data_IF_850548546012
#
_entry.id   IF_850548546012
#
_cell.length_a   1.000
_cell.length_b   1.000
_cell.length_c   1.000
_cell.angle_alpha   90.00
_cell.angle_beta   90.00
_cell.angle_gamma   90.00
#
_symmetry.space_group_name_H-M   'P 1'
#
loop_
_entity.id
_entity.type
_entity.pdbx_description
1 polymer ?
#
# COMPACT_ATOMS: atom_id res chain seq x y z
N UNK A 1 35.31 89.69 12.90
CA UNK A 1 34.92 91.70 12.58
C UNK A 1 34.64 91.61 10.95
N UNK A 2 33.62 92.74 11.10
CA UNK A 2 33.16 93.42 10.25
C UNK A 2 32.60 92.81 8.25
N UNK A 3 31.32 93.07 8.30
CA UNK A 3 30.89 93.66 7.21
C UNK A 3 31.06 93.70 5.17
N UNK A 4 30.05 93.79 4.45
CA UNK A 4 28.67 94.62 4.57
C UNK A 4 28.19 94.44 3.14
N UNK A 5 27.27 94.10 3.01
CA UNK A 5 26.29 94.94 1.51
C UNK A 5 26.69 95.11 0.46
N UNK A 6 26.20 94.78 -0.71
CA UNK A 6 26.07 95.59 -1.76
C UNK A 6 25.50 95.41 -2.97
N UNK A 7 24.35 95.60 -3.16
CA UNK A 7 23.46 95.49 -4.71
C UNK A 7 24.05 96.08 -5.54
N UNK A 8 23.71 96.04 -7.35
CA UNK A 8 23.20 96.39 -7.69
C UNK A 8 23.21 95.50 -9.70
N UNK A 9 22.66 95.89 -10.19
CA UNK A 9 22.29 96.21 -11.64
C UNK A 9 23.11 95.32 -12.97
N UNK A 10 22.07 95.00 -13.59
CA UNK A 10 22.52 94.43 -15.05
C UNK A 10 23.17 95.18 -15.40
N UNK A 11 23.47 94.77 -16.61
CA UNK A 11 23.79 94.93 -18.24
C UNK A 11 23.89 93.64 -19.18
N UNK A 12 22.79 93.58 -19.74
CA UNK A 12 23.29 92.39 -20.88
C UNK A 12 24.06 92.98 -22.37
N UNK A 13 24.18 92.11 -22.37
CA UNK A 13 24.75 92.38 -24.43
C UNK A 13 25.10 90.25 -24.45
N UNK A 14 24.22 90.21 -24.89
CA UNK A 14 24.24 88.39 -25.74
C UNK A 14 25.00 88.64 -26.97
N UNK A 15 25.86 87.52 -26.50
CA UNK A 15 26.83 87.20 -27.72
C UNK A 15 26.14 85.43 -27.65
N UNK A 16 25.50 85.18 -28.56
CA UNK A 16 24.97 83.81 -29.05
C UNK A 16 26.06 82.37 -28.87
N UNK A 17 26.42 81.56 -27.80
CA UNK A 17 27.18 80.44 -28.08
C UNK A 17 26.53 79.71 -28.09
N UNK A 18 26.24 78.92 -29.73
CA UNK A 18 26.11 77.99 -29.60
C UNK A 18 26.20 76.56 -29.14
N UNK A 19 25.50 76.21 -28.13
CA UNK A 19 25.77 75.26 -27.19
C UNK A 19 25.18 74.25 -28.48
N UNK A 20 26.43 73.21 -28.76
CA UNK A 20 26.51 71.72 -29.52
C UNK A 20 25.84 71.20 -28.33
N UNK A 21 24.62 71.03 -27.78
CA UNK A 21 23.96 69.91 -27.77
C UNK A 21 24.17 68.96 -28.75
N UNK A 22 25.45 67.99 -28.13
CA UNK A 22 25.81 66.76 -28.53
C UNK A 22 24.57 65.88 -28.14
N UNK A 23 23.96 65.18 -28.52
CA UNK A 23 23.07 64.00 -27.71
C UNK A 23 23.73 63.38 -27.46
N UNK A 24 23.70 63.06 -25.90
CA UNK A 24 23.88 61.61 -25.54
C UNK A 24 23.99 60.19 -26.71
N UNK A 25 24.70 59.98 -27.34
CA UNK A 25 24.33 58.82 -28.41
C UNK A 25 24.47 57.68 -27.14
N UNK A 26 23.18 57.08 -26.82
CA UNK A 26 23.29 55.99 -26.23
C UNK A 26 23.68 54.67 -27.26
N UNK A 27 24.76 54.76 -26.99
CA UNK A 27 25.48 53.82 -27.50
C UNK A 27 24.38 52.66 -27.96
N UNK A 28 24.15 52.41 -29.21
CA UNK A 28 23.25 51.57 -29.15
C UNK A 28 23.84 49.72 -29.34
N UNK A 29 23.59 49.21 -28.60
CA UNK A 29 24.28 47.67 -27.90
C UNK A 29 24.31 47.54 -29.03
N UNK A 30 25.19 46.86 -29.90
CA UNK A 30 24.87 45.97 -31.13
C UNK A 30 24.51 44.69 -29.86
N UNK A 31 23.09 44.38 -30.13
CA UNK A 31 22.70 42.75 -29.21
C UNK A 31 22.97 41.65 -30.49
N UNK A 32 22.86 40.37 -30.06
CA UNK A 32 22.67 39.53 -31.18
C UNK A 32 21.31 38.35 -29.92
N UNK A 33 21.58 37.68 -30.91
CA UNK A 33 20.05 36.38 -30.69
C UNK A 33 20.97 35.29 -31.08
N UNK A 34 20.93 34.16 -29.83
CA UNK A 34 21.04 32.78 -30.14
C UNK A 34 20.02 32.19 -30.22
N UNK A 35 19.75 31.26 -30.62
CA UNK A 35 19.23 30.08 -30.63
C UNK A 35 18.99 28.68 -31.25
N UNK A 36 18.27 27.41 -30.97
CA UNK A 36 18.86 25.86 -31.39
C UNK A 36 17.96 25.35 -30.30
N UNK A 37 18.55 24.05 -31.37
CA UNK A 37 17.32 22.52 -30.49
C UNK A 37 18.15 21.94 -30.02
N UNK A 38 17.85 21.28 -28.98
CA UNK A 38 18.64 20.09 -28.02
C UNK A 38 17.70 19.01 -27.61
N UNK A 39 18.33 17.64 -28.45
CA UNK A 39 17.49 16.58 -28.95
C UNK A 39 18.22 15.17 -28.12
N UNK A 40 17.32 14.44 -27.79
CA UNK A 40 17.89 12.88 -27.65
C UNK A 40 18.70 12.38 -28.97
N UNK A 41 19.68 12.34 -28.99
CA UNK A 41 20.44 11.86 -30.25
C UNK A 41 20.48 10.32 -29.80
N UNK A 42 19.83 9.50 -30.42
CA UNK A 42 19.53 8.26 -30.14
C UNK A 42 20.47 7.21 -30.57
N UNK A 43 20.75 7.43 -31.73
CA UNK A 43 21.82 6.33 -32.59
C UNK A 43 23.05 7.57 -32.29
N UNK A 44 23.45 8.54 -31.88
CA UNK A 44 24.70 9.29 -31.84
C UNK A 44 25.51 9.86 -33.11
N UNK A 45 24.73 9.94 -34.30
CA UNK A 45 25.16 10.54 -35.41
C UNK A 45 24.84 11.72 -35.72
N UNK A 46 25.13 12.73 -34.78
CA UNK A 46 24.58 14.31 -34.81
C UNK A 46 23.53 14.67 -35.59
N UNK A 47 22.56 14.18 -36.13
CA UNK A 47 21.59 14.72 -36.68
C UNK A 47 20.23 14.44 -36.20
N UNK A 48 19.07 15.11 -36.27
CA UNK A 48 17.59 14.80 -35.83
C UNK A 48 16.85 13.95 -36.86
N UNK A 49 16.42 12.71 -36.22
CA UNK A 49 16.32 11.81 -37.03
C UNK A 49 14.49 11.33 -36.20
N UNK A 50 13.84 10.90 -37.20
CA UNK A 50 12.37 10.45 -36.90
C UNK A 50 12.70 9.38 -35.98
N UNK A 51 12.11 9.73 -34.37
CA UNK A 51 12.35 8.97 -33.56
C UNK A 51 12.95 9.84 -32.27
N UNK A 52 13.71 10.37 -32.89
CA UNK A 52 14.34 10.98 -31.83
C UNK A 52 13.51 12.41 -30.95
N UNK A 53 13.53 12.47 -29.86
CA UNK A 53 12.69 13.54 -29.15
C UNK A 53 13.06 14.89 -28.84
N UNK A 54 12.73 15.70 -29.23
CA UNK A 54 13.57 16.96 -28.37
C UNK A 54 13.54 16.72 -26.97
N UNK A 55 14.59 17.58 -26.53
CA UNK A 55 14.86 17.32 -24.79
C UNK A 55 13.70 18.37 -24.23
N UNK A 56 12.67 18.22 -24.00
CA UNK A 56 11.86 19.37 -23.39
C UNK A 56 12.50 19.46 -22.14
N UNK A 57 11.84 21.05 -21.94
CA UNK A 57 12.13 21.49 -20.33
C UNK A 57 14.14 21.08 -19.86
N UNK A 58 14.44 21.20 -20.53
CA UNK A 58 16.15 20.66 -20.61
C UNK A 58 16.99 21.81 -19.67
N UNK A 59 18.07 22.02 -19.16
CA UNK A 59 19.38 22.69 -18.96
C UNK A 59 19.36 23.34 -19.85
N UNK A 60 19.60 23.73 -21.14
CA UNK A 60 19.74 24.15 -22.08
C UNK A 60 21.16 25.07 -22.28
N UNK A 61 21.02 25.95 -22.39
CA UNK A 61 22.68 26.84 -22.47
C UNK A 61 22.79 27.69 -21.44
N UNK A 62 23.76 27.92 -21.11
CA UNK A 62 24.65 29.06 -20.02
C UNK A 62 25.36 30.02 -21.48
N UNK A 63 25.23 31.20 -21.24
CA UNK A 63 26.04 31.84 -22.00
C UNK A 63 26.93 32.63 -21.47
N UNK A 64 28.29 32.92 -21.73
CA UNK A 64 29.39 33.75 -21.21
C UNK A 64 30.07 35.02 -22.04
N UNK A 65 30.86 35.79 -21.48
CA UNK A 65 31.74 37.03 -22.10
C UNK A 65 32.92 35.66 -22.12
N UNK A 66 33.14 35.20 -23.56
CA UNK A 66 34.83 34.56 -23.66
C UNK A 66 35.59 35.55 -22.65
N UNK A 67 36.01 36.64 -22.61
CA UNK A 67 37.10 37.28 -22.14
C UNK A 67 36.42 37.41 -20.13
N UNK A 68 35.48 36.93 -19.73
CA UNK A 68 35.09 36.70 -18.54
C UNK A 68 34.09 35.60 -18.40
N UNK A 69 34.56 34.34 -17.65
CA UNK A 69 33.73 33.28 -17.68
C UNK A 69 33.30 33.07 -16.31
N UNK A 70 33.41 33.96 -15.36
CA UNK A 70 33.47 33.70 -13.85
C UNK A 70 31.59 33.81 -13.45
N UNK A 71 31.12 34.35 -14.94
CA UNK A 71 29.44 34.68 -14.52
C UNK A 71 29.06 34.66 -15.86
N UNK A 72 27.46 33.55 -15.96
CA UNK A 72 27.20 33.74 -16.96
C UNK A 72 26.45 34.89 -17.77
N UNK A 73 26.64 35.40 -18.44
CA UNK A 73 25.28 37.05 -19.31
C UNK A 73 23.67 36.41 -19.27
N UNK A 74 23.52 34.69 -19.20
CA UNK A 74 22.49 34.21 -19.10
C UNK A 74 21.97 32.89 -19.05
N UNK A 75 21.34 32.43 -18.84
CA UNK A 75 21.10 30.98 -18.58
C UNK A 75 19.50 30.91 -19.61
N UNK A 76 19.37 30.14 -20.13
CA UNK A 76 18.29 29.39 -21.24
C UNK A 76 17.86 28.25 -21.44
N UNK A 77 17.01 27.86 -20.55
CA UNK A 77 16.58 26.24 -20.42
C UNK A 77 15.70 26.01 -22.09
N UNK A 78 15.06 24.90 -22.45
CA UNK A 78 14.65 24.49 -23.40
C UNK A 78 13.14 24.47 -22.85
N UNK A 79 11.98 25.22 -24.28
CA UNK A 79 10.78 24.37 -24.05
C UNK A 79 10.35 23.37 -24.16
N UNK A 80 9.14 23.15 -24.46
CA UNK A 80 8.31 21.95 -24.63
C UNK A 80 8.48 21.10 -25.56
N UNK A 81 9.56 22.09 -27.15
CA UNK A 81 9.81 21.30 -28.35
C UNK A 81 11.30 21.34 -28.29
N UNK A 82 11.94 21.47 -27.08
CA UNK A 82 13.69 21.02 -26.87
C UNK A 82 14.32 22.37 -27.30
N UNK A 83 13.82 23.63 -28.05
CA UNK A 83 14.56 24.97 -28.45
C UNK A 83 14.57 26.20 -26.77
N UNK A 84 15.75 26.19 -27.14
CA UNK A 84 16.40 27.88 -26.40
C UNK A 84 16.38 28.90 -27.45
N UNK A 85 16.29 29.98 -26.76
CA UNK A 85 15.97 31.49 -27.25
C UNK A 85 16.78 32.53 -26.20
N UNK A 86 17.98 32.99 -26.88
CA UNK A 86 18.41 33.72 -26.20
C UNK A 86 18.78 35.32 -27.00
N UNK A 87 17.84 35.76 -26.79
CA UNK A 87 18.19 37.71 -27.10
C UNK A 87 18.83 38.39 -26.40
N UNK A 88 19.21 39.86 -26.81
CA UNK A 88 19.83 40.85 -26.01
C UNK A 88 21.17 40.26 -25.67
N UNK A 89 21.80 39.82 -26.22
CA UNK A 89 23.44 38.85 -25.60
C UNK A 89 24.04 39.70 -25.91
N UNK A 90 25.07 40.84 -25.97
CA UNK A 90 25.89 41.69 -26.67
C UNK A 90 26.90 41.10 -27.81
N UNK A 91 27.36 42.00 -28.45
CA UNK A 91 28.26 41.36 -29.62
C UNK A 91 29.31 41.19 -29.77
N UNK A 92 29.57 40.19 -28.43
CA UNK A 92 31.06 39.97 -27.94
C UNK A 92 31.33 38.34 -28.59
N UNK A 93 32.86 38.08 -28.27
CA UNK A 93 32.90 36.88 -28.06
C UNK A 93 32.16 36.18 -27.36
N UNK A 94 31.40 35.22 -27.34
CA UNK A 94 30.63 34.56 -26.59
C UNK A 94 31.04 32.97 -26.26
N UNK A 95 31.16 32.67 -25.25
CA UNK A 95 31.19 31.17 -24.98
C UNK A 95 30.01 30.48 -24.70
N UNK A 96 29.37 29.40 -25.09
CA UNK A 96 28.00 28.72 -25.24
C UNK A 96 28.46 27.45 -24.92
N UNK A 97 27.86 27.21 -23.12
CA UNK A 97 28.23 25.89 -22.54
C UNK A 97 26.75 24.80 -22.49
N UNK A 98 25.98 23.53 -23.03
CA UNK A 98 25.25 23.10 -22.85
C UNK A 98 25.34 22.11 -21.52
N UNK A 99 24.37 22.20 -20.42
CA UNK A 99 24.79 21.78 -19.33
C UNK A 99 23.58 21.03 -18.91
N UNK A 100 23.07 19.90 -19.82
CA UNK A 100 22.61 19.07 -20.09
C UNK A 100 23.81 17.81 -20.55
N UNK A 101 25.16 18.38 -20.37
CA UNK A 101 26.27 17.51 -19.95
C UNK A 101 26.37 16.47 -19.00
N UNK A 102 25.33 17.52 -17.61
CA UNK A 102 25.94 16.92 -16.32
C UNK A 102 24.90 15.83 -15.84
N UNK A 103 24.05 14.86 -17.23
CA UNK A 103 22.94 14.41 -16.86
C UNK A 103 22.91 13.56 -18.27
N UNK A 104 23.43 13.29 -19.23
CA UNK A 104 23.47 12.58 -20.36
C UNK A 104 24.77 13.13 -20.77
N UNK A 105 25.27 12.01 -21.95
CA UNK A 105 26.35 12.17 -23.00
C UNK A 105 26.05 12.87 -24.00
N UNK A 106 26.89 13.93 -24.27
CA UNK A 106 26.89 14.61 -25.82
C UNK A 106 27.44 13.97 -26.89
N UNK A 107 26.73 14.23 -27.85
CA UNK A 107 26.94 13.33 -28.71
C UNK A 107 27.13 14.05 -30.20
N UNK A 108 26.98 15.35 -30.17
CA UNK A 108 27.63 16.82 -30.67
C UNK A 108 28.36 17.67 -29.72
N UNK A 109 29.03 18.67 -30.47
CA UNK A 109 29.90 19.20 -29.50
C UNK A 109 29.21 20.17 -28.17
N UNK A 110 29.36 19.96 -26.71
CA UNK A 110 28.17 20.51 -26.11
C UNK A 110 28.57 22.16 -25.61
N UNK A 111 29.98 23.00 -26.64
CA UNK A 111 30.61 24.05 -26.68
C UNK A 111 30.27 24.54 -27.70
N UNK A 112 30.37 25.86 -27.99
CA UNK A 112 30.88 26.32 -29.08
C UNK A 112 30.99 28.13 -28.44
N UNK A 113 32.01 28.73 -29.57
CA UNK A 113 32.94 30.19 -29.03
C UNK A 113 32.98 30.91 -30.35
N UNK A 114 31.62 31.20 -30.83
CA UNK A 114 31.44 31.87 -31.73
C UNK A 114 32.15 33.49 -31.46
N UNK A 115 32.99 34.26 -32.54
CA UNK A 115 34.28 35.29 -32.06
C UNK A 115 32.91 36.63 -32.72
N UNK A 116 31.67 36.50 -33.27
CA UNK A 116 30.46 37.55 -33.38
C UNK A 116 29.68 37.12 -34.18
N UNK A 117 28.20 38.09 -33.64
CA UNK A 117 26.82 37.98 -34.15
C UNK A 117 26.56 36.65 -33.53
N UNK A 118 25.03 36.87 -33.77
CA UNK A 118 24.25 35.43 -34.15
C UNK A 118 24.24 34.44 -34.19
N UNK A 119 23.67 33.19 -33.76
CA UNK A 119 23.47 31.92 -34.71
C UNK A 119 22.47 30.98 -34.00
N UNK A 120 22.43 29.95 -34.53
CA UNK A 120 21.75 28.56 -34.25
C UNK A 120 22.82 27.91 -33.79
N UNK A 121 22.65 26.92 -32.88
CA UNK A 121 23.69 26.01 -32.25
C UNK A 121 22.51 25.07 -31.67
N UNK A 122 23.13 23.72 -32.64
CA UNK A 122 21.87 22.28 -31.92
C UNK A 122 22.83 21.61 -31.05
N UNK A 123 22.37 21.05 -30.12
CA UNK A 123 22.79 20.35 -28.92
C UNK A 123 22.86 18.86 -29.18
N UNK A 124 22.79 17.74 -29.73
CA UNK A 124 22.34 16.33 -29.58
C UNK A 124 23.25 15.21 -28.08
N UNK A 125 22.11 15.03 -27.46
CA UNK A 125 22.76 14.24 -26.20
C UNK A 125 22.12 12.60 -26.06
N UNK A 126 22.62 11.81 -25.30
CA UNK A 126 22.33 10.30 -25.10
C UNK A 126 22.54 9.89 -24.03
N UNK A 127 21.05 9.39 -23.76
CA UNK A 127 20.51 8.80 -22.17
C UNK A 127 21.52 7.17 -22.32
N UNK A 128 20.80 6.74 -21.79
CA UNK A 128 20.42 5.33 -21.37
C UNK A 128 19.20 4.63 -21.53
N UNK A 129 19.06 2.97 -21.33
CA UNK A 129 18.06 2.57 -21.29
C UNK A 129 17.86 1.70 -19.78
N UNK A 130 16.78 1.78 -19.31
CA UNK A 130 16.71 0.87 -18.38
C UNK A 130 15.27 0.20 -18.62
N UNK A 131 15.61 -1.18 -18.35
CA UNK A 131 14.15 -2.05 -18.66
C UNK A 131 14.30 -3.23 -17.68
N UNK A 132 12.90 -3.94 -17.70
CA UNK A 132 13.18 -5.60 -17.36
C UNK A 132 11.57 -5.73 -17.22
N UNK A 133 11.14 -6.56 -16.01
CA UNK A 133 10.05 -7.16 -16.07
C UNK A 133 9.42 -7.14 -14.26
N UNK A 134 8.13 -7.02 -14.61
CA UNK A 134 7.19 -6.77 -13.11
C UNK A 134 6.14 -7.78 -12.95
N UNK A 135 6.00 -8.73 -12.67
CA UNK A 135 5.60 -10.08 -12.48
C UNK A 135 5.41 -10.32 -10.79
N UNK A 136 4.25 -11.53 -10.90
CA UNK A 136 4.51 -12.58 -9.70
C UNK A 136 4.98 -13.62 -9.91
N UNK A 137 6.19 -14.08 -9.43
CA UNK A 137 6.80 -14.99 -9.61
C UNK A 137 6.36 -15.89 -8.30
N UNK A 138 5.68 -16.50 -9.27
CA UNK A 138 4.80 -17.95 -8.21
C UNK A 138 5.59 -18.68 -7.79
N UNK A 139 6.51 -19.46 -8.86
CA UNK A 139 7.33 -20.48 -8.09
C UNK A 139 8.44 -20.34 -7.13
N UNK A 140 9.00 -18.75 -7.40
CA UNK A 140 9.99 -18.34 -6.79
C UNK A 140 11.18 -18.83 -7.58
N UNK A 141 11.48 -18.58 -8.40
CA UNK A 141 12.48 -19.32 -9.17
C UNK A 141 13.46 -17.43 -9.93
N UNK A 142 12.89 -16.67 -9.83
CA UNK A 142 13.49 -15.65 -10.65
C UNK A 142 13.41 -15.41 -11.85
N UNK A 143 12.66 -15.72 -12.77
CA UNK A 143 12.59 -16.13 -14.20
C UNK A 143 11.26 -16.13 -14.54
N UNK A 144 11.22 -14.72 -15.73
CA UNK A 144 9.43 -14.40 -16.19
C UNK A 144 9.11 -16.13 -17.03
N UNK A 145 7.99 -16.53 -16.13
CA UNK A 145 7.11 -17.60 -17.44
C UNK A 145 5.88 -17.29 -17.89
N UNK A 146 5.54 -18.50 -18.55
CA UNK A 146 4.61 -17.66 -19.30
C UNK A 146 3.25 -17.78 -19.32
N UNK A 147 3.30 -19.14 -17.62
CA UNK A 147 2.19 -19.46 -16.34
C UNK A 147 2.27 -18.47 -15.74
N UNK A 148 3.06 -17.20 -15.21
CA UNK A 148 3.11 -16.34 -14.17
C UNK A 148 2.48 -15.02 -14.51
N UNK A 149 1.56 -14.50 -13.41
CA UNK A 149 1.05 -13.50 -13.36
C UNK A 149 1.09 -11.98 -13.97
N UNK A 150 0.68 -11.18 -14.26
CA UNK A 150 0.98 -9.94 -14.09
C UNK A 150 0.86 -9.12 -12.91
N UNK A 151 1.45 -8.57 -12.51
CA UNK A 151 1.31 -7.88 -10.94
C UNK A 151 0.00 -7.05 -11.45
N UNK A 152 -1.20 -6.89 -10.84
CA UNK A 152 -2.41 -6.08 -11.02
C UNK A 152 -2.48 -4.66 -10.21
N UNK A 153 -2.86 -3.95 -11.28
CA UNK A 153 -3.16 -2.36 -10.70
C UNK A 153 -2.53 -1.64 -11.69
N UNK A 154 -2.02 -0.54 -10.51
CA UNK A 154 -1.09 0.72 -11.14
C UNK A 154 0.23 0.16 -11.33
N UNK A 155 1.40 0.51 -12.26
CA UNK A 155 2.70 0.51 -12.50
C UNK A 155 3.30 0.04 -10.94
N UNK A 156 4.33 -0.42 -10.65
CA UNK A 156 4.29 -1.11 -9.65
C UNK A 156 6.31 -0.73 -9.75
N UNK A 157 6.74 0.24 -10.68
CA UNK A 157 7.87 0.02 -11.00
C UNK A 157 8.17 1.69 -11.29
N UNK A 158 8.99 2.28 -10.22
CA UNK A 158 9.28 3.96 -10.43
C UNK A 158 11.16 4.05 -10.44
N UNK A 159 11.41 4.86 -11.36
CA UNK A 159 12.64 5.58 -11.27
C UNK A 159 12.90 6.45 -10.96
N UNK A 160 13.85 6.55 -9.85
CA UNK A 160 13.87 7.44 -9.43
C UNK A 160 15.59 8.31 -9.52
N UNK A 161 15.90 9.49 -10.10
CA UNK A 161 17.28 9.85 -10.22
C UNK A 161 16.85 11.37 -9.50
N UNK A 162 18.40 11.51 -9.04
CA UNK A 162 18.27 12.10 -7.65
C UNK A 162 18.29 13.88 -7.91
N UNK A 163 18.38 14.43 -9.03
CA UNK A 163 17.86 15.80 -9.74
C UNK A 163 16.51 15.76 -10.86
N UNK A 164 16.13 14.61 -11.21
CA UNK A 164 15.15 14.73 -11.87
C UNK A 164 14.25 13.52 -11.85
N UNK A 165 12.92 13.89 -11.94
CA UNK A 165 11.81 13.19 -11.57
C UNK A 165 11.72 12.64 -13.48
N UNK A 166 11.56 11.02 -13.41
CA UNK A 166 12.02 10.58 -14.77
C UNK A 166 10.56 9.81 -14.97
N UNK A 167 9.73 10.40 -16.67
CA UNK A 167 8.55 9.57 -16.13
C UNK A 167 8.28 8.44 -16.16
N UNK A 168 7.31 7.78 -15.54
CA UNK A 168 6.38 6.45 -15.30
C UNK A 168 6.59 5.55 -16.53
N UNK A 169 7.30 4.61 -16.68
CA UNK A 169 7.59 3.64 -17.61
C UNK A 169 6.55 2.87 -18.22
N UNK A 170 6.57 2.75 -19.24
CA UNK A 170 5.53 2.54 -20.20
C UNK A 170 4.96 1.14 -19.77
N UNK A 171 3.94 0.29 -19.37
CA UNK A 171 3.61 -0.88 -18.95
C UNK A 171 3.55 -1.24 -20.35
N UNK A 172 4.51 -2.52 -20.56
CA UNK A 172 4.61 -3.31 -21.33
C UNK A 172 3.43 -4.38 -21.63
N UNK A 173 3.42 -5.40 -22.51
CA UNK A 173 2.69 -6.45 -22.34
C UNK A 173 3.61 -7.37 -21.26
N UNK A 174 2.57 -8.35 -20.97
CA UNK A 174 3.22 -9.49 -20.10
C UNK A 174 4.15 -8.30 -18.82
N UNK A 175 3.88 -7.44 -17.86
CA UNK A 175 4.80 -7.36 -16.98
C UNK A 175 6.07 -6.28 -17.36
N UNK A 176 6.36 -6.13 -18.64
CA UNK A 176 7.28 -5.46 -19.00
C UNK A 176 7.41 -4.32 -19.22
N UNK A 177 8.66 -3.45 -18.54
CA UNK A 177 8.92 -2.10 -18.49
C UNK A 177 10.06 -1.24 -19.22
N UNK A 178 9.61 -0.46 -19.66
CA UNK A 178 10.82 0.12 -20.01
C UNK A 178 11.22 2.07 -20.21
N UNK A 179 12.12 2.40 -18.97
CA UNK A 179 12.46 3.81 -19.40
C UNK A 179 13.97 4.18 -20.28
N UNK A 180 13.22 4.98 -20.90
CA UNK A 180 14.28 5.25 -22.12
C UNK A 180 15.15 6.81 -21.63
N UNK A 181 16.16 7.19 -22.54
CA UNK A 181 16.63 8.61 -22.36
C UNK A 181 16.72 8.71 -21.13
N UNK A 182 17.05 7.66 -19.90
CA UNK A 182 17.44 7.74 -18.47
C UNK A 182 19.12 8.67 -18.19
N UNK A 183 19.20 9.37 -17.27
CA UNK A 183 20.19 10.07 -17.39
C UNK A 183 21.50 9.19 -16.87
N UNK A 184 22.83 9.50 -17.18
CA UNK A 184 23.82 8.82 -16.95
C UNK A 184 24.11 8.97 -15.58
N UNK A 185 25.15 7.79 -15.12
CA UNK A 185 26.01 7.75 -13.69
C UNK A 185 24.71 6.81 -13.01
N UNK A 186 25.55 7.13 -11.41
CA UNK A 186 25.09 5.89 -10.20
C UNK A 186 24.09 6.88 -9.70
N UNK A 187 23.13 7.58 -10.01
CA UNK A 187 22.25 8.63 -9.40
C UNK A 187 20.92 7.89 -9.82
N UNK A 188 20.83 6.74 -10.34
CA UNK A 188 19.74 6.17 -10.52
C UNK A 188 19.22 4.84 -9.84
N UNK A 189 17.92 5.12 -9.09
CA UNK A 189 17.60 4.06 -8.45
C UNK A 189 16.16 3.35 -8.75
N UNK A 190 15.93 2.18 -9.20
CA UNK A 190 14.90 1.43 -9.77
C UNK A 190 14.04 1.55 -8.16
N UNK A 191 12.72 1.54 -8.03
CA UNK A 191 11.92 1.10 -6.81
C UNK A 191 10.41 0.08 -7.37
N UNK A 192 10.25 -0.62 -6.50
CA UNK A 192 9.25 -1.67 -6.32
C UNK A 192 8.48 -0.90 -5.41
N UNK A 193 7.36 -0.67 -6.18
CA UNK A 193 6.15 0.31 -5.53
C UNK A 193 5.38 -0.97 -4.48
N UNK A 194 4.22 -0.57 -3.57
CA UNK A 194 3.26 -1.56 -3.05
C UNK A 194 2.31 -2.19 -3.92
N UNK A 195 2.18 -3.04 -3.76
CA UNK A 195 1.17 -4.39 -4.73
C UNK A 195 0.27 -5.19 -3.65
N UNK A 196 -0.80 -4.51 -3.70
CA UNK A 196 -2.08 -5.63 -2.29
C UNK A 196 -1.78 -6.63 -2.46
N UNK A 197 -1.96 -7.30 -1.48
CA UNK A 197 -1.84 -9.18 -1.06
C UNK A 197 -0.29 -9.57 -1.50
N UNK A 198 0.36 -8.86 -2.11
CA UNK A 198 1.99 -9.49 -2.55
C UNK A 198 2.90 -8.34 -2.13
N UNK A 199 4.00 -9.28 -1.98
CA UNK A 199 5.22 -8.44 -1.40
C UNK A 199 6.59 -8.80 -2.49
N UNK A 200 7.79 -8.20 -2.50
CA UNK A 200 8.90 -8.12 -3.08
C UNK A 200 9.31 -9.35 -3.04
N UNK A 201 9.88 -10.54 -3.78
CA UNK A 201 10.15 -11.46 -3.89
C UNK A 201 11.72 -11.84 -3.32
N UNK A 202 12.21 -12.51 -2.78
CA UNK A 202 13.77 -12.64 -1.95
C UNK A 202 14.41 -12.26 -3.40
N UNK A 203 15.70 -12.00 -3.34
CA UNK A 203 16.15 -11.76 -4.72
C UNK A 203 16.82 -13.09 -4.97
N UNK A 204 16.89 -13.46 -6.32
CA UNK A 204 17.06 -14.85 -6.99
C UNK A 204 18.37 -14.57 -7.73
N UNK A 205 18.71 -13.16 -8.70
CA UNK A 205 19.48 -12.81 -9.55
C UNK A 205 19.86 -11.27 -9.52
N UNK A 206 20.65 -10.65 -9.77
CA UNK A 206 21.39 -9.91 -9.53
C UNK A 206 21.00 -8.49 -9.91
N UNK A 207 19.83 -8.55 -10.72
CA UNK A 207 18.78 -7.97 -11.28
C UNK A 207 17.95 -7.14 -11.00
N UNK A 208 17.43 -8.06 -9.57
CA UNK A 208 16.28 -7.81 -8.50
C UNK A 208 16.40 -6.27 -7.70
N UNK A 209 15.56 -5.85 -7.56
CA UNK A 209 15.10 -5.19 -6.41
C UNK A 209 15.54 -6.04 -5.12
N UNK A 210 16.39 -4.89 -4.20
CA UNK A 210 16.42 -5.57 -2.73
C UNK A 210 15.10 -5.34 -2.35
N UNK A 211 14.46 -6.42 -1.39
CA UNK A 211 12.98 -6.66 -1.14
C UNK A 211 12.74 -5.78 0.01
N UNK A 212 13.69 -5.93 1.08
CA UNK A 212 13.76 -5.03 2.47
C UNK A 212 14.35 -3.56 2.17
N UNK A 213 14.83 -2.86 1.25
CA UNK A 213 14.58 -1.26 0.88
C UNK A 213 14.17 -1.17 0.07
N UNK A 214 13.63 -2.08 -1.23
CA UNK A 214 11.92 -1.89 -2.26
C UNK A 214 12.96 -1.23 -3.25
N UNK A 215 14.46 -1.03 -3.32
CA UNK A 215 15.04 -0.50 -4.00
C UNK A 215 16.25 -1.44 -4.80
N UNK A 216 17.15 -0.64 -5.94
CA UNK A 216 17.89 -1.48 -6.59
C UNK A 216 18.65 -0.21 -7.13
N UNK A 217 20.04 0.79 -6.51
CA UNK A 217 20.66 1.31 -7.17
C UNK A 217 21.95 0.93 -8.28
N UNK A 218 21.54 1.58 -9.62
CA UNK A 218 22.32 1.14 -10.91
C UNK A 218 23.03 2.56 -11.36
N UNK A 219 23.87 1.80 -12.18
CA UNK A 219 24.70 2.83 -12.61
C UNK A 219 23.98 2.34 -14.55
N UNK A 220 23.79 3.66 -15.10
CA UNK A 220 22.83 4.05 -16.46
C UNK A 220 24.54 4.84 -17.56
N UNK A 221 24.41 3.84 -18.71
CA UNK A 221 25.76 4.54 -19.41
C UNK A 221 25.02 5.18 -20.94
N UNK A 222 25.19 5.80 -21.42
CA UNK A 222 24.81 6.28 -22.54
C UNK A 222 24.55 5.25 -23.67
N UNK A 223 23.47 4.85 -24.21
CA UNK A 223 23.00 4.07 -25.56
C UNK A 223 23.18 2.63 -24.78
N UNK A 224 23.31 2.35 -23.95
CA UNK A 224 22.88 1.14 -22.91
C UNK A 224 22.22 0.68 -22.47
N UNK A 225 21.72 -0.94 -22.31
CA UNK A 225 20.61 -1.11 -21.97
C UNK A 225 21.09 -1.75 -20.68
N UNK A 226 20.76 -1.14 -19.53
CA UNK A 226 20.90 -1.82 -17.97
C UNK A 226 19.11 -2.90 -17.51
N UNK A 227 19.32 -3.80 -17.40
CA UNK A 227 18.32 -4.86 -16.66
C UNK A 227 17.97 -4.40 -15.23
N UNK A 228 16.77 -4.41 -14.99
CA UNK A 228 16.37 -4.28 -13.90
C UNK A 228 14.80 -5.51 -13.59
N UNK A 229 14.69 -6.12 -12.43
CA UNK A 229 13.43 -6.91 -12.62
C UNK A 229 13.28 -6.45 -11.36
N UNK A 230 11.83 -6.62 -10.78
CA UNK A 230 10.66 -6.31 -9.87
C UNK A 230 9.31 -7.14 -9.57
N UNK A 231 10.30 -8.48 -9.08
CA UNK A 231 9.40 -9.38 -9.03
C UNK A 231 8.61 -9.71 -7.52
N UNK A 232 7.35 -10.14 -7.65
CA UNK A 232 6.57 -10.44 -6.25
C UNK A 232 6.18 -11.49 -6.21
N UNK A 233 6.04 -11.83 -4.81
CA UNK A 233 5.13 -13.17 -4.49
C UNK A 233 4.12 -12.84 -3.72
N UNK A 234 3.13 -13.83 -3.18
CA UNK A 234 2.05 -13.62 -2.32
C UNK A 234 2.56 -13.72 -0.93
N UNK A 235 1.92 -12.91 -0.09
CA UNK A 235 2.03 -13.01 1.26
C UNK A 235 1.94 -14.29 1.63
N UNK A 236 2.63 -14.75 3.04
CA UNK A 236 3.08 -16.20 3.38
C UNK A 236 1.55 -15.79 4.47
N UNK A 237 0.96 -17.12 4.45
CA UNK A 237 -0.07 -18.06 5.63
C UNK A 237 1.75 -18.64 6.38
N UNK A 238 1.26 -18.51 7.66
CA UNK A 238 1.77 -19.40 8.98
C UNK A 238 0.44 -19.55 9.82
N UNK A 239 -0.29 -20.32 9.74
CA UNK A 239 -1.26 -20.81 10.58
C UNK A 239 -1.27 -21.87 11.63
N UNK A 240 -1.23 -21.91 13.36
CA UNK A 240 -0.42 -23.18 13.94
C UNK A 240 -1.60 -23.67 14.43
N UNK A 241 -2.01 -24.85 14.58
CA UNK A 241 -2.84 -25.38 15.59
C UNK A 241 -2.41 -25.55 16.72
N UNK A 242 -2.30 -24.76 17.81
CA UNK A 242 -1.78 -25.19 19.17
C UNK A 242 -2.73 -25.97 19.97
N UNK A 243 -2.29 -26.07 21.83
CA UNK A 243 -2.36 -27.42 22.13
C UNK A 243 -3.98 -27.92 22.12
N UNK A 244 -4.68 -28.89 21.87
CA UNK A 244 -6.42 -28.61 21.67
C UNK A 244 -6.64 -28.83 22.92
N UNK A 245 -7.64 -29.06 23.50
CA UNK A 245 -8.69 -29.25 25.04
C UNK A 245 -10.20 -29.61 24.42
N UNK A 246 -10.50 -30.38 25.38
CA UNK A 246 -11.96 -30.76 25.78
C UNK A 246 -12.48 -29.97 26.70
N UNK A 247 -13.69 -28.87 26.63
CA UNK A 247 -14.11 -28.41 27.50
C UNK A 247 -16.18 -29.18 27.75
N UNK A 248 -16.14 -29.64 28.91
CA UNK A 248 -15.62 -29.69 30.38
C UNK A 248 -14.68 -30.98 29.93
N UNK A 249 -13.65 -30.64 30.80
CA UNK A 249 -12.09 -31.79 30.92
C UNK A 249 -12.50 -32.72 32.09
N UNK A 250 -12.35 -33.72 31.22
CA UNK A 250 -12.46 -34.71 32.25
C UNK A 250 -11.58 -36.25 31.84
N UNK A 251 -11.37 -36.91 33.05
CA UNK A 251 -10.27 -38.38 32.15
C UNK A 251 -11.05 -39.37 31.76
N UNK A 252 -12.82 -39.42 31.80
CA UNK A 252 -13.88 -40.31 30.75
C UNK A 252 -14.74 -39.77 30.55
N UNK A 253 -15.33 -39.50 29.43
CA UNK A 253 -17.02 -39.36 28.70
C UNK A 253 -17.39 -40.31 28.78
N UNK A 254 -19.28 -40.05 28.61
CA UNK A 254 -20.17 -41.19 27.94
C UNK A 254 -20.82 -40.91 27.00
N UNK A 255 -21.55 -42.06 26.18
CA UNK A 255 -22.42 -41.58 24.89
C UNK A 255 -23.32 -40.77 26.25
N UNK A 256 -23.98 -39.86 25.12
CA UNK A 256 -24.74 -38.41 25.37
C UNK A 256 -24.21 -37.30 25.65
N UNK A 257 -22.71 -37.35 26.52
CA UNK A 257 -22.08 -36.40 26.96
C UNK A 257 -22.13 -35.19 25.44
N UNK A 258 -22.39 -34.21 26.06
CA UNK A 258 -21.59 -32.57 25.14
C UNK A 258 -19.86 -32.50 25.61
N UNK A 259 -19.59 -32.07 24.85
CA UNK A 259 -18.26 -31.65 24.76
C UNK A 259 -17.97 -30.43 23.82
N UNK A 260 -17.33 -29.59 24.33
CA UNK A 260 -16.58 -28.46 23.12
C UNK A 260 -15.40 -28.91 22.97
N UNK A 261 -15.03 -29.07 21.78
CA UNK A 261 -13.27 -29.36 21.74
C UNK A 261 -13.04 -27.92 20.97
N UNK A 262 -12.40 -27.21 21.88
CA UNK A 262 -11.27 -25.94 22.12
C UNK A 262 -9.93 -26.29 20.72
N UNK A 263 -9.71 -25.69 20.40
CA UNK A 263 -8.31 -25.49 19.95
C UNK A 263 -7.58 -23.86 19.51
N UNK A 264 -6.79 -23.52 20.52
CA UNK A 264 -6.11 -22.03 20.16
C UNK A 264 -5.44 -22.39 18.16
N UNK A 265 -5.82 -21.31 17.64
CA UNK A 265 -5.56 -21.10 16.11
C UNK A 265 -4.21 -19.88 16.50
N UNK A 266 -3.73 -19.64 15.97
CA UNK A 266 -2.47 -18.38 16.16
C UNK A 266 -2.18 -18.51 14.41
N UNK A 267 -2.21 -16.78 14.23
CA UNK A 267 -1.36 -16.71 12.68
C UNK A 267 -0.20 -15.92 12.95
N UNK A 268 0.86 -16.46 12.63
CA UNK A 268 2.18 -15.98 12.52
C UNK A 268 2.51 -15.84 11.02
N UNK A 269 1.65 -15.85 10.07
CA UNK A 269 2.16 -15.22 8.90
C UNK A 269 2.18 -13.62 8.87
N UNK A 270 2.40 -13.22 7.55
CA UNK A 270 2.95 -12.24 6.93
C UNK A 270 1.97 -10.86 6.74
N UNK A 271 0.61 -11.15 6.93
CA UNK A 271 -0.79 -10.59 6.89
C UNK A 271 -1.75 -11.12 7.57
N UNK A 272 -2.75 -10.07 7.60
CA UNK A 272 -4.22 -10.38 8.26
C UNK A 272 -4.91 -11.90 7.49
N UNK A 273 -5.14 -12.60 8.18
CA UNK A 273 -5.78 -14.10 6.99
C UNK A 273 -6.96 -14.90 8.08
N UNK A 274 -7.81 -15.33 6.86
CA UNK A 274 -8.60 -15.96 7.30
C UNK A 274 -8.50 -17.54 7.34
N UNK A 275 -8.33 -18.47 8.51
CA UNK A 275 -7.78 -19.78 8.28
C UNK A 275 -8.92 -20.48 7.92
N UNK A 276 -9.04 -21.40 6.75
CA UNK A 276 -9.68 -22.64 6.46
C UNK A 276 -9.44 -23.59 7.73
N UNK A 277 -10.47 -24.64 7.95
CA UNK A 277 -10.43 -25.77 9.23
C UNK A 277 -11.26 -26.77 8.34
N UNK A 278 -10.36 -28.06 8.93
CA UNK A 278 -11.37 -29.07 8.85
C UNK A 278 -10.96 -30.08 10.14
N UNK A 279 -12.29 -30.95 10.54
CA UNK A 279 -12.39 -31.70 11.64
C UNK A 279 -12.83 -32.74 10.88
N UNK A 280 -12.12 -33.97 10.77
CA UNK A 280 -12.26 -35.09 9.65
C UNK A 280 -12.14 -36.47 11.00
N UNK A 281 -12.31 -37.72 10.33
CA UNK A 281 -12.86 -38.71 10.93
C UNK A 281 -14.49 -39.14 11.06
N UNK A 282 -15.11 -40.21 11.45
CA UNK A 282 -16.22 -40.55 12.22
C UNK A 282 -16.30 -39.44 13.09
N UNK A 283 -16.78 -38.11 13.32
CA UNK A 283 -16.91 -37.07 13.58
C UNK A 283 -18.00 -37.31 14.68
N UNK A 284 -18.65 -37.01 15.89
CA UNK A 284 -19.59 -37.26 16.77
C UNK A 284 -20.42 -36.31 16.25
N UNK A 285 -22.20 -36.24 16.51
CA UNK A 285 -23.41 -35.26 16.15
C UNK A 285 -22.68 -33.78 16.37
N UNK A 286 -22.29 -33.04 15.42
CA UNK A 286 -22.36 -31.86 15.67
C UNK A 286 -23.13 -30.71 15.74
N UNK A 287 -23.40 -30.14 17.27
CA UNK A 287 -24.14 -28.85 17.80
C UNK A 287 -24.43 -27.76 17.69
N UNK A 288 -23.13 -27.54 17.50
CA UNK A 288 -22.77 -25.67 17.29
C UNK A 288 -21.06 -25.27 17.04
N UNK A 289 -20.77 -24.02 16.31
CA UNK A 289 -19.73 -23.58 16.35
C UNK A 289 -19.69 -22.15 17.54
N UNK A 290 -18.79 -22.30 18.06
CA UNK A 290 -18.64 -21.02 19.10
C UNK A 290 -18.76 -19.50 18.07
N UNK A 291 -18.68 -18.41 18.78
CA UNK A 291 -18.96 -17.10 18.47
C UNK A 291 -17.83 -16.77 17.22
N UNK A 292 -17.59 -16.50 15.88
CA UNK A 292 -16.45 -15.73 15.20
C UNK A 292 -16.09 -16.93 14.40
N UNK A 293 -17.40 -18.25 14.65
CA UNK A 293 -16.32 -19.48 13.45
C UNK A 293 -18.23 -19.59 12.32
N UNK A 294 -17.94 -19.44 11.29
CA UNK A 294 -18.72 -19.50 9.96
C UNK A 294 -18.87 -21.52 9.81
N UNK A 295 -20.20 -22.08 9.88
CA UNK A 295 -19.68 -23.35 9.61
C UNK A 295 -20.18 -23.52 8.05
N UNK A 296 -19.18 -24.33 7.03
CA UNK A 296 -19.18 -24.53 6.03
C UNK A 296 -19.92 -25.96 5.66
N UNK A 297 -19.05 -26.49 6.18
CA UNK A 297 -19.74 -28.22 6.24
C UNK A 297 -19.92 -28.72 8.01
N UNK A 298 -21.36 -28.76 7.97
CA UNK A 298 -21.29 -29.04 9.74
C UNK A 298 -20.66 -30.60 10.10
N UNK A 299 -20.42 -30.24 11.02
CA UNK A 299 -19.29 -31.26 11.73
C UNK A 299 -17.86 -31.44 11.10
N UNK A 300 -17.46 -30.72 9.83
CA UNK A 300 -16.42 -31.14 8.80
C UNK A 300 -15.65 -30.01 8.58
N UNK A 301 -16.11 -28.90 8.15
CA UNK A 301 -15.59 -27.85 7.39
C UNK A 301 -15.96 -26.33 8.04
N UNK A 302 -15.25 -25.95 8.68
CA UNK A 302 -15.03 -24.35 9.80
C UNK A 302 -14.13 -23.55 8.55
N UNK A 303 -14.60 -22.24 8.98
CA UNK A 303 -13.74 -21.06 8.77
C UNK A 303 -13.98 -20.00 9.30
N UNK A 304 -12.67 -19.10 9.82
CA UNK A 304 -13.25 -18.16 11.06
C UNK A 304 -14.03 -16.94 9.79
N UNK A 305 -14.98 -16.08 10.72
CA UNK A 305 -16.01 -15.07 10.46
C UNK A 305 -14.99 -13.66 9.80
N UNK A 306 -13.89 -13.48 10.56
CA UNK A 306 -12.84 -12.43 10.32
C UNK A 306 -11.68 -12.39 10.20
N UNK A 307 -10.99 -11.70 10.01
CA UNK A 307 -9.43 -11.88 9.33
C UNK A 307 -9.05 -11.58 11.09
N UNK A 308 -7.87 -12.65 11.45
CA UNK A 308 -7.13 -12.75 12.20
C UNK A 308 -5.40 -11.70 12.12
N UNK A 309 -5.29 -10.66 12.79
CA UNK A 309 -4.39 -10.23 12.64
C UNK A 309 -2.98 -11.21 13.13
N UNK A 310 -1.56 -10.86 12.46
CA UNK A 310 -0.61 -10.89 12.38
C UNK A 310 -0.28 -11.13 14.21
N UNK A 311 0.16 -12.77 14.43
CA UNK A 311 0.41 -12.48 16.22
C UNK A 311 -0.89 -12.60 17.05
N UNK A 312 -1.96 -12.41 16.56
CA UNK A 312 -3.35 -12.79 17.21
C UNK A 312 -3.81 -14.31 17.39
N UNK A 313 -4.18 -14.93 18.37
CA UNK A 313 -4.78 -15.97 18.90
C UNK A 313 -5.62 -16.59 19.14
N UNK A 314 -6.44 -16.38 18.43
CA UNK A 314 -8.10 -17.33 18.51
C UNK A 314 -8.90 -18.70 18.63
N UNK A 315 -9.10 -18.74 20.06
CA UNK A 315 -9.49 -19.94 20.80
C UNK A 315 -10.89 -20.66 19.38
N UNK A 316 -10.47 -21.35 18.34
CA UNK A 316 -11.25 -22.23 17.48
C UNK A 316 -12.19 -23.21 18.79
N UNK A 317 -13.94 -22.89 19.02
CA UNK A 317 -14.72 -23.76 20.03
C UNK A 317 -15.79 -24.63 18.88
N UNK A 318 -15.56 -25.91 19.25
CA UNK A 318 -16.62 -26.71 18.23
C UNK A 318 -17.03 -27.42 19.17
N UNK A 319 -18.82 -27.80 19.16
CA UNK A 319 -19.56 -27.99 20.08
C UNK A 319 -20.10 -29.86 19.69
N UNK A 320 -20.01 -30.65 20.50
CA UNK A 320 -19.89 -32.22 19.88
C UNK A 320 -20.90 -32.51 20.76
N UNK A 321 -21.79 -33.39 20.41
CA UNK A 321 -22.60 -34.75 20.94
C UNK A 321 -22.10 -36.16 20.50
N UNK A 322 -21.30 -36.55 21.69
CA UNK A 322 -20.78 -37.78 22.17
C UNK A 322 -21.78 -39.24 21.69
N UNK A 323 -21.85 -39.57 20.30
CA UNK A 323 -22.57 -40.65 20.11
C UNK A 323 -22.24 -41.80 19.66
N UNK A 324 -21.03 -41.81 19.66
CA UNK A 324 -20.64 -43.19 18.50
C UNK A 324 -18.91 -43.68 19.85
N UNK A 325 -19.20 -44.63 20.82
CA UNK A 325 -18.36 -44.99 21.49
C UNK A 325 -16.96 -45.69 20.87
N UNK A 326 -17.17 -46.02 19.39
CA UNK A 326 -15.82 -46.17 18.57
C UNK A 326 -14.90 -44.63 18.59
N UNK A 327 -15.54 -43.49 18.71
CA UNK A 327 -14.62 -42.01 18.68
C UNK A 327 -13.75 -42.09 19.38
N UNK A 328 -12.19 -41.99 19.39
CA UNK A 328 -11.10 -41.94 20.48
C UNK A 328 -10.68 -40.87 20.40
N UNK A 329 -10.60 -39.76 19.07
CA UNK A 329 -9.89 -38.58 19.17
C UNK A 329 -10.56 -37.33 18.25
N UNK A 330 -10.53 -36.26 18.28
CA UNK A 330 -10.49 -35.48 17.40
C UNK A 330 -9.28 -34.86 17.10
N UNK A 331 -9.45 -34.68 15.60
CA UNK A 331 -8.44 -33.85 14.98
C UNK A 331 -8.72 -32.71 14.30
N UNK A 332 -8.44 -31.66 14.42
CA UNK A 332 -8.23 -30.39 13.81
C UNK A 332 -7.22 -29.88 12.66
N UNK A 333 -7.12 -29.89 11.41
CA UNK A 333 -6.41 -29.34 10.44
C UNK A 333 -6.66 -28.27 10.05
N UNK A 334 -5.69 -27.45 10.06
CA UNK A 334 -5.80 -25.80 9.50
C UNK A 334 -5.02 -25.80 7.69
N UNK A 335 -6.27 -25.51 7.05
CA UNK A 335 -5.72 -26.09 5.51
C UNK A 335 -4.88 -25.14 5.00
N UNK A 336 -3.54 -26.03 4.24
CA UNK A 336 -2.58 -25.10 3.71
C UNK A 336 -2.72 -24.05 2.61
N UNK A 337 -4.01 -23.36 2.27
CA UNK A 337 -4.46 -22.55 1.75
C UNK A 337 -5.67 -21.89 2.30
N UNK A 338 -5.28 -20.46 3.00
CA UNK A 338 -6.29 -19.77 3.76
C UNK A 338 -7.51 -19.48 2.49
N UNK A 339 -8.86 -18.59 3.64
CA UNK A 339 -9.62 -18.69 2.64
C UNK A 339 -9.50 -16.78 1.88
N UNK A 340 -7.95 -16.16 1.81
CA UNK A 340 -7.92 -15.64 0.94
C UNK A 340 -6.97 -15.82 -0.46
N UNK A 341 -6.51 -16.82 -0.48
CA UNK A 341 -5.90 -18.08 -0.96
C UNK A 341 -4.45 -17.59 -0.57
N UNK A 342 -3.15 -17.30 0.31
CA UNK A 342 -2.40 -17.32 0.84
C UNK A 342 -1.85 -18.54 0.79
N UNK A 343 -1.09 -19.12 0.61
CA UNK A 343 -0.74 -20.30 0.47
C UNK A 343 0.73 -20.43 1.91
N UNK A 344 0.05 -21.98 2.25
CA UNK A 344 0.87 -22.07 3.76
C UNK A 344 2.44 -22.01 3.73
N UNK A 345 3.21 -21.96 4.43
CA UNK A 345 4.83 -21.72 4.15
C UNK A 345 4.80 -22.58 5.01
N UNK A 346 4.63 -23.37 6.27
CA UNK A 346 4.39 -24.31 7.04
C UNK A 346 3.29 -24.74 7.72
N UNK A 347 3.40 -26.12 7.11
CA UNK A 347 1.81 -27.06 7.24
C UNK A 347 2.49 -28.07 8.60
N UNK A 348 3.19 -28.18 9.31
CA UNK A 348 3.91 -29.33 10.11
C UNK A 348 2.88 -28.69 11.25
N UNK A 349 2.73 -27.62 11.85
CA UNK A 349 1.97 -27.30 13.12
C UNK A 349 0.69 -26.92 12.78
N UNK A 350 0.01 -27.16 11.45
CA UNK A 350 -1.48 -26.84 11.44
C UNK A 350 -2.62 -28.13 11.71
N UNK A 351 -1.85 -29.14 12.14
CA UNK A 351 -2.39 -30.37 13.13
C UNK A 351 -2.57 -30.40 14.78
N UNK A 352 -3.85 -30.44 15.14
CA UNK A 352 -3.96 -30.40 16.44
C UNK A 352 -4.64 -31.73 16.72
N UNK A 353 -4.23 -32.27 17.63
CA UNK A 353 -4.98 -34.31 18.41
C UNK A 353 -5.62 -34.05 19.26
N UNK A 354 -6.80 -34.23 19.61
CA UNK A 354 -7.01 -34.30 21.58
C UNK A 354 -7.90 -36.39 21.74
N UNK A 355 -7.07 -36.82 21.94
CA UNK A 355 -7.68 -37.79 22.46
C UNK A 355 -9.02 -37.72 23.41
N UNK A 356 -9.67 -38.65 23.12
CA UNK A 356 -11.46 -38.78 23.51
C UNK A 356 -11.33 -40.64 24.69
N UNK A 357 -11.40 -40.40 26.01
CA UNK A 357 -11.65 -41.90 26.38
C UNK A 357 -13.06 -42.22 26.83
N UNK A 358 -13.82 -43.12 26.48
CA UNK A 358 -15.28 -43.60 27.10
C UNK A 358 -14.78 -44.02 28.49
N UNK A 359 -15.86 -43.93 29.55
CA UNK A 359 -15.92 -44.78 30.50
C UNK A 359 -16.37 -46.36 30.19
N UNK A 360 -15.77 -47.44 30.79
CA UNK A 360 -16.13 -48.94 30.54
C UNK A 360 -17.13 -49.28 30.75
N UNK A 361 -17.98 -48.58 31.48
CA UNK A 361 -19.00 -48.74 32.54
C UNK A 361 -20.00 -49.92 32.25
N UNK A 362 -20.76 -50.78 32.93
CA UNK A 362 -22.02 -51.06 32.56
C UNK A 362 -23.21 -50.36 32.61
N UNK A 363 -24.32 -50.28 31.41
CA UNK A 363 -25.24 -49.34 31.55
C UNK A 363 -25.98 -50.35 32.99
N UNK A 364 -26.73 -49.30 33.59
CA UNK A 364 -27.20 -50.02 34.86
C UNK A 364 -28.45 -50.90 33.86
N UNK A 365 -28.59 -51.89 33.95
CA UNK A 365 -29.86 -52.87 33.46
C UNK A 365 -31.13 -52.01 34.63
N UNK A 366 -32.02 -50.89 34.09
CA UNK A 366 -32.86 -50.88 34.71
C UNK A 366 -33.68 -52.41 34.74
N UNK A 367 -33.75 -53.41 35.59
CA UNK A 367 -34.71 -54.36 35.54
C UNK A 367 -35.92 -53.75 35.94
N UNK A 368 -36.88 -53.80 34.92
CA UNK A 368 -38.51 -53.49 35.32
C UNK A 368 -39.18 -54.45 36.18
N UNK A 369 -39.69 -54.51 37.28
CA UNK A 369 -40.57 -55.94 38.10
C UNK A 369 -41.63 -56.25 37.30
N UNK A 370 -41.51 -57.33 37.12
CA UNK A 370 -42.56 -58.10 36.42
C UNK A 370 -43.98 -57.58 36.66
N UNK A 371 -44.71 -56.74 36.01
CA UNK A 371 -46.45 -56.55 36.61
C UNK A 371 -47.11 -57.88 36.76
N UNK A 372 -47.47 -58.40 37.80
CA UNK A 372 -48.11 -59.85 38.26
C UNK A 372 -49.88 -58.13 38.03
N UNK A 373 -50.54 -59.48 36.97
CA UNK A 373 -51.91 -58.84 36.59
C UNK A 373 -52.99 -59.21 37.70
N UNK A 374 -53.78 -58.16 38.35
CA UNK A 374 -55.14 -59.36 39.34
C UNK A 374 -56.16 -59.57 38.23
N UNK A 375 -56.67 -60.22 38.67
CA UNK A 375 -57.60 -60.76 38.49
C UNK A 375 -59.18 -60.48 38.98
N UNK A 376 -60.33 -60.51 38.06
CA UNK A 376 -61.31 -59.64 38.93
C UNK A 376 -62.00 -60.87 39.69
N UNK A 377 -62.73 -59.74 41.10
CA UNK A 377 -64.09 -60.61 41.41
C UNK A 377 -64.90 -59.23 41.87
N UNK A 378 -66.38 -59.66 41.72
CA UNK A 378 -67.08 -58.58 41.91
C UNK A 378 -67.93 -59.02 43.49
N UNK A 379 -68.62 -57.66 43.61
CA UNK A 379 -70.09 -57.63 44.98
C UNK A 379 -69.99 -56.62 44.55
N UNK A 380 -71.65 -56.17 44.69
CA UNK A 380 -72.65 -55.02 45.32
C UNK A 380 -72.18 -54.26 46.20
N UNK A 381 -72.41 -53.59 46.84
CA UNK A 381 -73.63 -52.69 47.22
C UNK A 381 -73.48 -51.05 47.41
N UNK A 382 -74.81 -50.43 47.07
CA UNK A 382 -75.26 -48.96 47.23
C UNK A 382 -75.90 -48.66 48.56
N UNK A 383 -76.84 -46.85 48.59
CA UNK A 383 -76.38 -45.68 48.26
C UNK A 383 -76.16 -44.70 49.38
N UNK A 384 -75.77 -43.60 49.04
CA UNK A 384 -76.77 -42.51 49.12
C UNK A 384 -75.90 -41.04 48.70
N UNK A 385 -76.73 -40.12 47.47
CA UNK A 385 -77.59 -39.49 47.36
C UNK A 385 -77.61 -38.01 48.26
N UNK A 386 -77.72 -36.96 47.65
CA UNK A 386 -77.79 -36.10 46.64
C UNK A 386 -77.57 -34.64 47.17
N UNK A 387 -77.20 -33.54 46.48
CA UNK A 387 -77.55 -33.45 45.14
C UNK A 387 -76.38 -32.21 44.43
N UNK A 388 -75.88 -32.06 42.87
CA UNK A 388 -76.84 -31.36 42.36
C UNK A 388 -78.19 -30.09 42.47
N UNK A 389 -78.04 -29.00 42.09
CA UNK A 389 -77.18 -29.10 40.49
C UNK A 389 -77.32 -27.00 40.48
N UNK A 390 -76.52 -26.26 39.52
CA UNK A 390 -76.02 -26.54 38.31
C UNK A 390 -75.87 -25.31 37.90
N UNK A 391 -75.15 -25.00 36.52
CA UNK A 391 -75.45 -24.13 35.41
C UNK A 391 -74.87 -22.86 35.40
N UNK A 392 -74.05 -22.31 34.95
CA UNK A 392 -73.96 -20.89 34.41
C UNK A 392 -72.41 -20.62 34.27
N UNK A 393 -71.98 -20.61 32.41
CA UNK A 393 -71.35 -19.73 31.55
C UNK A 393 -70.85 -18.36 31.87
N UNK A 394 -69.68 -17.70 32.13
CA UNK A 394 -69.86 -16.28 31.93
C UNK A 394 -68.33 -15.38 31.98
N UNK A 395 -68.06 -14.77 30.53
CA UNK A 395 -66.61 -14.38 30.59
C UNK A 395 -67.03 -13.03 31.13
N UNK A 396 -65.28 -12.78 31.43
CA UNK A 396 -64.90 -11.33 31.26
C UNK A 396 -65.17 -10.40 32.63
N UNK A 397 -64.10 -9.98 33.11
CA UNK A 397 -64.32 -8.53 33.49
C UNK A 397 -63.00 -7.64 34.23
N UNK A 398 -62.95 -6.63 33.18
CA UNK A 398 -62.10 -5.68 33.56
C UNK A 398 -61.72 -4.61 34.94
N UNK A 399 -61.00 -3.58 35.04
CA UNK A 399 -61.34 -2.59 35.63
C UNK A 399 -59.92 -2.62 37.32
N UNK A 400 -58.93 -2.09 36.54
CA UNK A 400 -58.42 -0.68 36.43
C UNK A 400 -57.93 -0.22 38.34
N UNK A 401 -57.03 0.16 38.27
CA UNK A 401 -56.28 1.53 39.38
C UNK A 401 -57.13 2.15 40.82
N UNK A 402 -56.07 3.30 41.30
CA UNK A 402 -54.94 3.80 40.96
C UNK A 402 -53.93 4.00 41.82
N UNK A 403 -52.98 4.26 41.41
CA UNK A 403 -51.78 5.13 42.30
C UNK A 403 -52.33 6.57 43.57
N UNK A 404 -51.82 6.50 44.09
CA UNK A 404 -50.98 8.43 43.99
C UNK A 404 -49.32 8.57 44.00
N UNK A 405 -48.79 9.21 43.64
CA UNK A 405 -47.53 10.74 43.40
C UNK A 405 -47.06 10.54 45.06
N UNK A 406 -45.64 10.99 44.77
CA UNK A 406 -45.16 12.33 45.13
C UNK A 406 -43.52 12.15 44.92
N UNK A 407 -42.94 13.11 43.53
CA UNK A 407 -42.22 14.63 43.55
C UNK A 407 -40.88 14.12 43.69
N UNK A 408 -39.74 15.07 43.86
CA UNK A 408 -39.22 15.85 42.61
C UNK A 408 -37.65 16.05 42.58
N UNK A 409 -37.53 16.28 41.56
CA UNK A 409 -35.67 16.87 41.33
C UNK A 409 -34.68 16.08 41.08
N UNK A 410 -33.57 16.03 40.05
CA UNK A 410 -34.07 16.91 38.97
C UNK A 410 -31.96 17.64 38.70
N UNK A 411 -31.38 17.60 37.80
CA UNK A 411 -30.80 18.48 36.92
C UNK A 411 -30.05 18.19 35.80
N UNK A 412 -29.66 18.92 35.10
CA UNK A 412 -29.32 19.07 33.62
C UNK A 412 -27.93 19.42 33.14
N UNK A 413 -26.87 18.43 32.36
CA UNK A 413 -25.98 18.58 31.26
C UNK A 413 -26.05 19.16 30.21
N UNK A 414 -26.05 20.26 29.97
CA UNK A 414 -25.84 21.06 27.87
C UNK A 414 -24.69 21.14 27.64
N UNK A 415 -24.02 20.89 26.82
CA UNK A 415 -23.46 21.04 25.98
C UNK A 415 -22.38 22.40 26.71
N UNK A 416 -20.91 21.92 25.73
CA UNK A 416 -19.85 23.85 25.96
C UNK A 416 -19.07 22.95 25.27
N UNK A 417 -18.19 23.41 23.64
CA UNK A 417 -17.16 23.83 23.20
C UNK A 417 -16.52 25.20 23.60
N UNK A 418 -14.79 25.31 23.23
CA UNK A 418 -14.09 25.61 22.82
C UNK A 418 -13.23 25.91 23.48
N UNK A 419 -11.96 25.62 22.91
CA UNK A 419 -10.89 26.70 22.14
C UNK A 419 -9.33 26.82 23.44
N UNK A 420 -8.32 26.41 23.09
CA UNK A 420 -7.06 27.15 22.49
C UNK A 420 -6.39 27.96 23.78
N UNK A 421 -5.19 28.21 24.45
CA UNK A 421 -3.87 28.74 24.37
C UNK A 421 -3.19 28.37 25.21
N UNK A 422 -1.67 27.93 24.64
CA UNK A 422 -0.31 28.32 24.58
C UNK A 422 0.24 28.46 26.59
N UNK A 423 1.55 27.90 26.21
CA UNK A 423 2.89 27.97 26.03
C UNK A 423 3.58 27.58 27.86
N UNK A 424 5.02 27.46 27.64
CA UNK A 424 6.22 27.54 28.01
C UNK A 424 6.92 26.58 29.00
N UNK A 425 7.38 25.74 28.52
CA UNK A 425 8.65 25.38 29.31
C UNK A 425 9.77 24.97 28.57
N UNK A 426 11.07 25.91 29.06
CA UNK A 426 12.20 25.86 28.89
C UNK A 426 13.23 24.94 29.85
N UNK A 427 14.35 24.97 29.46
CA UNK A 427 15.65 24.30 30.25
C UNK A 427 16.66 23.48 29.09
N UNK A 428 18.13 24.09 28.35
CA UNK A 428 18.91 24.75 29.11
C UNK A 428 19.68 23.47 30.17
N UNK A 429 20.21 22.57 29.09
CA UNK A 429 21.64 22.51 29.21
C UNK A 429 22.37 22.08 27.72
#
# INVERSE_FOLDING_TARGET
>A
MRNLTGRLAALFAAAAVATLTSPLAVAQENTVTLEGLVWFDRDADGVVDPGEPPLADGRGVDVYDVSDKSRPLGQFRTDANGRYRATGLPDVPLAIYNYSTELYEATTPATYNPVRGGGTFDFGFRGGTVRGSSFEDTNRDGVRQGNEEDVPGAPTVRLIHGIVDVKPATRGVDGEYEFTDVPVGDQVTIVGDDAPELKLAPAVTEYDVDPATRAKKIVVRAGETTRVDVRYTHLDADFVAGTPRLEPARDTYRVGDVVTFVVPVTNRGEASDIPDMVVFGSTPEFVAAGDGVSVVTPGQDFRLSERMAVGATVDVRLTYRLDDPAFDQFHLFVRPISALAHKETNVDDNHAIVPLKYTTGEQPTTTTPPTTAPVTTTTTTVPAVAGVSGDGSGLARTGATPLPWLTIGGLLLGAGALALLAARGRRRA
#
